data_IF_006308563638
#
_entry.id   IF_006308563638
#
_cell.length_a   1.000
_cell.length_b   1.000
_cell.length_c   1.000
_cell.angle_alpha   90.00
_cell.angle_beta   90.00
_cell.angle_gamma   90.00
#
_symmetry.space_group_name_H-M   'P 1'
#
loop_
_entity.id
_entity.type
_entity.pdbx_description
1 polymer ?
#
# COMPACT_ATOMS: atom_id res chain seq x y z
N UNK A 1 5.23 -29.21 -2.27
CA UNK A 1 5.51 -28.19 -2.93
C UNK A 1 4.76 -26.75 -1.85
N UNK A 2 3.42 -27.26 -1.66
CA UNK A 2 2.73 -26.05 -0.99
C UNK A 2 2.53 -25.86 0.31
N UNK A 3 4.27 -26.73 1.04
CA UNK A 3 4.28 -26.14 2.45
C UNK A 3 5.39 -25.01 2.26
N UNK A 4 6.25 -25.07 0.92
CA UNK A 4 7.53 -24.26 1.06
C UNK A 4 7.29 -23.60 -0.90
N UNK A 5 7.82 -22.58 -0.90
CA UNK A 5 7.78 -21.85 -2.28
C UNK A 5 8.67 -22.44 -2.93
N UNK A 6 8.81 -23.77 -3.55
CA UNK A 6 9.74 -24.25 -4.08
C UNK A 6 9.95 -24.62 -5.83
N UNK A 7 10.62 -23.57 -6.50
CA UNK A 7 10.08 -23.71 -7.72
C UNK A 7 10.51 -24.99 -8.59
N UNK A 8 9.33 -25.28 -9.36
CA UNK A 8 9.45 -26.77 -10.58
C UNK A 8 10.95 -26.89 -11.22
N UNK A 9 11.86 -25.73 -11.43
CA UNK A 9 12.94 -25.63 -11.78
C UNK A 9 14.05 -26.18 -11.12
N UNK A 10 14.02 -25.71 -9.76
CA UNK A 10 14.82 -26.17 -8.90
C UNK A 10 14.34 -27.85 -8.19
N UNK A 11 13.14 -28.20 -8.08
CA UNK A 11 12.77 -29.69 -7.86
C UNK A 11 13.10 -30.27 -9.58
N UNK A 12 12.93 -30.03 -10.46
CA UNK A 12 13.45 -30.80 -11.93
C UNK A 12 15.08 -30.94 -12.22
N UNK A 13 16.04 -29.96 -11.83
CA UNK A 13 17.34 -30.07 -12.08
C UNK A 13 17.38 -31.23 -10.51
N UNK A 14 17.04 -31.15 -9.64
CA UNK A 14 17.20 -32.26 -8.56
C UNK A 14 16.94 -33.65 -9.20
N UNK A 15 15.93 -33.76 -9.69
CA UNK A 15 15.08 -35.12 -10.05
C UNK A 15 15.48 -35.53 -11.35
N UNK A 16 16.62 -34.81 -11.80
CA UNK A 16 16.97 -34.85 -13.69
C UNK A 16 15.87 -34.72 -14.32
N UNK A 17 14.65 -34.05 -14.29
CA UNK A 17 13.43 -34.08 -15.05
C UNK A 17 13.51 -32.74 -15.62
N UNK A 18 12.80 -32.39 -16.45
CA UNK A 18 12.31 -31.26 -17.16
C UNK A 18 11.51 -30.18 -16.63
N UNK A 19 11.22 -29.39 -16.15
CA UNK A 19 10.23 -28.38 -15.14
C UNK A 19 9.17 -28.61 -15.79
N UNK A 20 8.96 -28.70 -16.82
CA UNK A 20 7.35 -29.15 -17.41
C UNK A 20 6.73 -30.20 -17.01
N UNK A 21 7.54 -30.99 -17.23
CA UNK A 21 7.39 -32.66 -16.47
C UNK A 21 6.57 -32.67 -15.11
N UNK A 22 7.38 -31.65 -14.24
CA UNK A 22 7.24 -32.18 -12.63
C UNK A 22 6.15 -30.96 -12.84
N UNK A 23 5.76 -29.80 -12.83
CA UNK A 23 4.60 -29.00 -12.89
C UNK A 23 3.35 -29.71 -13.21
N UNK A 24 3.52 -30.49 -14.76
CA UNK A 24 2.23 -32.04 -15.32
C UNK A 24 1.64 -32.69 -14.70
N UNK A 25 2.58 -33.41 -13.89
CA UNK A 25 2.95 -34.19 -12.98
C UNK A 25 2.08 -33.45 -11.42
N UNK A 26 2.16 -32.38 -11.09
CA UNK A 26 2.31 -32.09 -10.20
C UNK A 26 0.51 -31.63 -9.92
N UNK A 27 0.47 -30.94 -10.96
CA UNK A 27 -0.92 -30.42 -11.09
C UNK A 27 -1.76 -31.48 -11.69
N UNK A 28 -1.40 -32.63 -12.14
CA UNK A 28 -2.47 -33.99 -12.78
C UNK A 28 -2.99 -34.51 -11.52
N UNK A 29 -1.71 -35.27 -10.64
CA UNK A 29 -1.78 -35.90 -9.97
C UNK A 29 -1.51 -36.23 -8.84
N UNK A 30 -0.44 -34.75 -8.17
CA UNK A 30 -0.31 -34.77 -7.12
C UNK A 30 -0.95 -33.30 -5.93
N UNK A 31 -1.22 -32.55 -7.02
CA UNK A 31 -1.65 -31.42 -6.01
C UNK A 31 -3.51 -32.15 -5.64
N UNK A 32 -4.05 -32.71 -6.21
CA UNK A 32 -5.45 -32.45 -6.04
C UNK A 32 -6.55 -32.22 -7.03
N UNK A 33 -5.97 -30.93 -7.20
CA UNK A 33 -6.76 -29.80 -8.45
C UNK A 33 -7.64 -30.33 -9.80
N UNK A 34 -7.56 -31.59 -10.14
CA UNK A 34 -8.14 -32.36 -10.79
C UNK A 34 -9.79 -33.13 -10.19
N UNK A 35 -9.43 -33.43 -8.94
CA UNK A 35 -10.34 -33.88 -8.38
C UNK A 35 -11.39 -32.74 -7.50
N UNK A 36 -10.47 -31.84 -7.45
CA UNK A 36 -10.77 -30.81 -6.73
C UNK A 36 -12.27 -29.60 -7.92
N UNK A 37 -11.78 -29.88 -9.02
CA UNK A 37 -12.06 -29.23 -10.50
C UNK A 37 -13.61 -30.56 -10.70
N UNK A 38 -13.27 -31.69 -10.88
CA UNK A 38 -14.52 -32.55 -11.18
C UNK A 38 -15.31 -32.41 -10.22
N UNK A 39 -14.88 -32.42 -8.78
CA UNK A 39 -15.93 -32.63 -7.89
C UNK A 39 -16.63 -31.36 -7.50
N UNK A 40 -16.28 -29.84 -8.45
CA UNK A 40 -17.12 -28.82 -8.35
C UNK A 40 -16.66 -27.96 -6.89
N UNK A 41 -15.67 -28.66 -6.28
CA UNK A 41 -15.09 -28.12 -5.23
C UNK A 41 -14.07 -26.76 -5.39
N UNK A 42 -13.67 -26.70 -6.54
CA UNK A 42 -13.07 -25.54 -6.87
C UNK A 42 -13.94 -24.55 -7.60
N UNK A 43 -13.71 -23.27 -7.54
CA UNK A 43 -14.86 -22.13 -8.22
C UNK A 43 -16.16 -21.91 -7.31
N UNK A 44 -16.43 -23.18 -6.55
CA UNK A 44 -17.60 -23.08 -6.23
C UNK A 44 -18.20 -22.26 -5.42
N UNK A 45 -17.06 -20.93 -5.25
CA UNK A 45 -17.48 -19.59 -4.59
C UNK A 45 -17.99 -18.77 -5.82
N UNK A 46 -17.18 -19.33 -6.65
CA UNK A 46 -17.42 -17.95 -7.88
C UNK A 46 -18.92 -17.33 -8.59
N UNK A 47 -19.17 -16.43 -9.32
CA UNK A 47 -19.89 -16.05 -8.86
C UNK A 47 -20.42 -15.00 -9.69
N UNK A 48 -21.17 -14.47 -10.39
CA UNK A 48 -21.10 -13.07 -11.73
C UNK A 48 -21.90 -12.39 -11.06
N UNK A 49 -20.83 -11.20 -11.16
CA UNK A 49 -20.97 -9.89 -10.40
C UNK A 49 -21.53 -8.95 -10.53
N UNK A 50 -21.62 -8.16 -9.71
CA UNK A 50 -22.51 -6.90 -10.26
C UNK A 50 -22.32 -6.07 -11.79
N UNK A 51 -21.07 -6.36 -12.09
CA UNK A 51 -20.72 -5.78 -13.59
C UNK A 51 -21.08 -6.90 -14.78
N UNK A 52 -22.17 -7.98 -14.15
CA UNK A 52 -22.50 -9.04 -15.49
C UNK A 52 -20.87 -10.20 -15.75
N UNK A 53 -20.02 -9.73 -15.12
CA UNK A 53 -18.76 -10.57 -15.72
C UNK A 53 -18.75 -11.78 -14.40
N UNK A 54 -17.95 -12.93 -14.62
CA UNK A 54 -17.70 -13.94 -13.88
C UNK A 54 -16.76 -13.34 -12.51
N UNK A 55 -16.67 -13.47 -11.34
CA UNK A 55 -16.04 -13.31 -10.73
C UNK A 55 -15.14 -14.22 -10.00
N UNK A 56 -13.84 -14.33 -9.60
CA UNK A 56 -13.08 -15.90 -9.16
C UNK A 56 -12.94 -15.80 -7.54
N UNK A 57 -13.39 -16.41 -7.06
CA UNK A 57 -13.74 -16.39 -5.41
C UNK A 57 -12.42 -17.35 -5.14
N UNK A 58 -11.28 -17.45 -5.42
CA UNK A 58 -9.93 -18.51 -4.86
C UNK A 58 -10.14 -18.83 -3.09
N UNK A 59 -10.33 -17.94 -2.51
CA UNK A 59 -10.47 -18.35 -1.20
C UNK A 59 -11.80 -17.66 -0.03
N UNK A 60 -12.45 -18.29 0.56
CA UNK A 60 -13.64 -18.16 1.26
C UNK A 60 -13.65 -19.04 2.52
N UNK A 61 -12.92 -18.40 3.39
CA UNK A 61 -12.63 -19.65 4.49
C UNK A 61 -13.27 -18.90 6.15
N UNK A 62 -14.49 -19.16 6.47
CA UNK A 62 -15.22 -18.31 7.57
C UNK A 62 -14.33 -18.45 8.98
N UNK A 63 -13.43 -20.25 8.83
CA UNK A 63 -12.55 -20.75 9.90
C UNK A 63 -11.81 -19.42 10.42
N UNK A 64 -11.37 -18.77 9.39
CA UNK A 64 -9.99 -18.30 9.46
C UNK A 64 -10.13 -16.60 9.51
N UNK A 65 -11.40 -15.98 9.81
CA UNK A 65 -11.96 -15.16 10.76
C UNK A 65 -11.51 -14.94 12.52
N UNK A 66 -11.01 -13.87 12.13
CA UNK A 66 -10.63 -13.59 13.64
C UNK A 66 -10.51 -12.16 14.24
N UNK A 67 -10.28 -12.03 15.74
CA UNK A 67 -10.21 -10.37 15.97
C UNK A 67 -9.81 -9.54 15.33
N UNK A 68 -8.28 -9.52 15.04
CA UNK A 68 -8.04 -8.56 14.01
C UNK A 68 -7.77 -9.15 12.54
N UNK A 69 -8.24 -8.64 11.42
CA UNK A 69 -8.42 -8.58 10.71
C UNK A 69 -7.78 -7.21 9.86
N UNK A 70 -6.96 -7.09 8.23
CA UNK A 70 -6.75 -7.00 7.71
C UNK A 70 -7.38 -7.10 6.04
N UNK A 71 -7.52 -5.37 5.34
CA UNK A 71 -8.01 -5.78 4.00
C UNK A 71 -7.23 -4.69 3.10
N UNK A 72 -6.50 -5.41 2.16
CA UNK A 72 -5.52 -5.16 0.90
C UNK A 72 -5.76 -5.25 -0.41
N UNK A 73 -5.60 -4.87 -1.21
CA UNK A 73 -5.78 -5.01 -2.66
C UNK A 73 -4.49 -5.78 -3.50
N UNK A 74 -4.97 -7.02 -3.62
CA UNK A 74 -3.31 -7.04 -4.81
C UNK A 74 -3.65 -7.70 -6.18
N UNK A 75 -2.88 -7.08 -7.03
CA UNK A 75 -3.06 -7.09 -8.34
C UNK A 75 -2.59 -8.69 -8.70
N UNK A 76 -3.13 -9.79 -9.75
CA UNK A 76 -2.78 -11.07 -9.96
C UNK A 76 -3.45 -11.53 -11.45
N UNK A 77 -2.39 -11.71 -12.17
CA UNK A 77 -2.70 -11.70 -13.63
C UNK A 77 -3.42 -10.27 -14.44
N UNK A 78 -2.93 -9.21 -13.59
CA UNK A 78 -3.98 -7.90 -14.75
C UNK A 78 -5.11 -7.62 -13.58
N UNK A 79 -5.64 -8.72 -12.75
CA UNK A 79 -6.86 -8.86 -12.51
C UNK A 79 -6.70 -8.27 -10.54
N UNK A 80 -7.71 -7.39 -10.37
CA UNK A 80 -7.68 -6.98 -8.87
C UNK A 80 -8.39 -7.48 -7.82
N UNK A 81 -7.51 -8.48 -6.85
CA UNK A 81 -7.85 -9.36 -6.02
C UNK A 81 -8.20 -8.13 -4.37
N UNK A 82 -9.27 -8.70 -3.79
CA UNK A 82 -9.52 -8.02 -2.64
C UNK A 82 -8.91 -9.18 -1.32
N UNK A 83 -8.15 -8.88 -0.81
CA UNK A 83 -7.29 -9.55 0.35
C UNK A 83 -7.69 -9.39 1.55
N UNK A 84 -8.94 -10.75 2.12
CA UNK A 84 -9.09 -10.21 3.80
C UNK A 84 -8.35 -11.49 4.61
N UNK A 85 -7.59 -10.56 5.64
CA UNK A 85 -6.02 -11.30 6.32
C UNK A 85 -6.30 -11.10 7.31
N UNK A 86 -6.57 -12.50 8.06
CA UNK A 86 -6.23 -12.32 9.78
C UNK A 86 -4.69 -12.16 10.19
N UNK A 87 -4.42 -10.96 10.79
CA UNK A 87 -3.31 -10.77 11.63
C UNK A 87 -2.69 -11.42 12.71
N UNK A 88 -3.57 -12.27 13.43
CA UNK A 88 -2.79 -12.97 14.02
C UNK A 88 -2.42 -14.95 13.56
N UNK A 89 -3.32 -15.24 12.56
CA UNK A 89 -2.61 -16.33 12.09
C UNK A 89 -1.67 -16.03 11.10
N UNK A 90 -2.29 -14.95 10.07
CA UNK A 90 -1.63 -14.64 9.03
C UNK A 90 -2.09 -15.78 8.20
N UNK A 91 -3.04 -16.29 7.75
CA UNK A 91 -3.97 -16.72 6.68
C UNK A 91 -4.96 -16.07 6.42
N UNK A 92 -5.54 -16.16 4.93
CA UNK A 92 -6.28 -15.61 4.11
C UNK A 92 -8.08 -15.96 4.32
N UNK A 93 -8.94 -15.25 4.70
CA UNK A 93 -10.49 -15.47 4.89
C UNK A 93 -10.97 -15.72 3.80
N UNK A 94 -11.08 -14.22 3.22
CA UNK A 94 -11.04 -14.16 1.38
C UNK A 94 -10.05 -13.63 0.54
N UNK A 95 -10.03 -14.03 -0.78
CA UNK A 95 -9.00 -13.16 -1.57
C UNK A 95 -10.64 -13.79 -2.62
N UNK A 96 -10.68 -12.41 -3.31
CA UNK A 96 -11.69 -12.77 -4.28
C UNK A 96 -11.83 -11.37 -5.91
N UNK A 97 -11.85 -12.00 -6.77
CA UNK A 97 -11.96 -11.02 -8.07
C UNK A 97 -12.31 -9.47 -8.07
N UNK A 98 -12.86 -8.69 -6.75
CA UNK A 98 -13.92 -7.86 -7.08
C UNK A 98 -13.37 -6.84 -5.51
N UNK A 99 -13.21 -5.60 -6.40
CA UNK A 99 -13.40 -4.19 -5.31
C UNK A 99 -14.58 -3.58 -4.87
N UNK A 100 -15.99 -4.09 -5.70
CA UNK A 100 -17.10 -3.97 -5.36
C UNK A 100 -17.63 -4.22 -4.00
N UNK A 101 -18.40 -3.24 -3.25
CA UNK A 101 -18.70 -3.06 -1.96
C UNK A 101 -20.04 -4.36 -1.92
N UNK A 102 -20.75 -3.88 -2.69
CA UNK A 102 -21.87 -5.22 -3.23
C UNK A 102 -21.39 -6.58 -3.22
N UNK A 103 -20.85 -7.22 -4.21
CA UNK A 103 -19.74 -8.11 -4.62
C UNK A 103 -19.24 -8.82 -2.98
N UNK A 104 -18.48 -7.90 -2.30
CA UNK A 104 -17.77 -8.30 -1.06
C UNK A 104 -18.95 -8.50 0.00
N UNK A 105 -19.66 -7.76 0.16
CA UNK A 105 -20.66 -7.69 0.88
C UNK A 105 -21.53 -9.49 0.68
N UNK A 106 -21.52 -9.30 -0.06
CA UNK A 106 -22.45 -10.77 -0.72
C UNK A 106 -21.36 -11.94 0.21
N UNK A 107 -20.23 -11.85 0.04
CA UNK A 107 -19.19 -13.16 -0.02
C UNK A 107 -18.97 -13.05 1.45
N UNK A 108 -19.07 -11.52 2.63
CA UNK A 108 -19.03 -11.65 3.65
C UNK A 108 -20.50 -12.60 4.47
N UNK A 109 -21.29 -12.11 3.80
CA UNK A 109 -23.01 -12.60 4.18
C UNK A 109 -22.98 -13.98 4.47
N UNK A 110 -22.05 -14.80 3.39
CA UNK A 110 -21.66 -16.09 2.95
C UNK A 110 -21.25 -16.98 4.31
N UNK A 111 -20.12 -16.56 5.03
CA UNK A 111 -19.33 -16.57 6.10
C UNK A 111 -20.34 -16.70 7.36
N UNK A 112 -21.33 -15.83 7.51
CA UNK A 112 -22.11 -15.99 8.77
C UNK A 112 -21.93 -15.00 9.90
N UNK A 113 -22.09 -15.94 11.02
CA UNK A 113 -22.05 -15.19 12.29
C UNK A 113 -20.21 -15.32 12.44
N UNK A 114 -18.92 -16.11 11.46
CA UNK A 114 -17.68 -15.60 11.88
C UNK A 114 -17.51 -14.19 11.66
N UNK A 115 -17.99 -13.21 10.70
CA UNK A 115 -17.78 -11.76 10.87
C UNK A 115 -18.06 -11.20 12.15
N UNK A 116 -18.58 -11.70 12.95
CA UNK A 116 -18.86 -11.22 13.91
C UNK A 116 -17.97 -11.02 15.25
N UNK A 117 -16.73 -12.10 15.07
CA UNK A 117 -15.85 -12.31 15.43
C UNK A 117 -15.03 -10.67 15.31
N UNK A 118 -14.70 -10.36 13.95
CA UNK A 118 -14.14 -9.03 14.03
C UNK A 118 -14.10 -7.71 14.61
N UNK A 119 -13.26 -7.79 15.57
CA UNK A 119 -13.30 -6.55 16.93
C UNK A 119 -12.32 -5.48 16.28
N UNK A 120 -11.27 -5.78 15.00
CA UNK A 120 -10.63 -4.69 14.31
C UNK A 120 -10.04 -4.68 12.93
N UNK A 121 -9.92 -3.58 12.31
CA UNK A 121 -9.67 -3.83 10.86
C UNK A 121 -8.81 -3.01 10.40
N UNK A 122 -7.74 -3.24 10.00
CA UNK A 122 -6.53 -2.43 9.34
C UNK A 122 -6.98 -2.38 7.82
N UNK A 123 -6.75 -1.30 7.39
CA UNK A 123 -6.56 -0.46 6.02
C UNK A 123 -6.21 0.64 5.05
N UNK A 124 -6.09 0.43 4.42
CA UNK A 124 -5.55 1.83 3.67
C UNK A 124 -6.31 3.07 3.67
N UNK A 125 -6.23 3.99 3.01
CA UNK A 125 -7.07 5.09 2.79
C UNK A 125 -8.64 4.96 1.72
N UNK A 126 -8.55 3.82 0.87
CA UNK A 126 -9.75 3.85 0.11
C UNK A 126 -11.00 3.87 1.05
N UNK A 127 -11.65 4.46 0.15
CA UNK A 127 -12.69 5.33 0.19
C UNK A 127 -13.79 3.85 0.52
N UNK A 128 -13.42 3.04 -0.69
CA UNK A 128 -14.47 1.63 -1.20
C UNK A 128 -14.43 0.77 0.14
N UNK A 129 -12.97 0.54 0.62
CA UNK A 129 -12.38 -0.39 2.30
C UNK A 129 -13.33 0.91 3.29
N UNK A 130 -13.62 1.43 3.06
CA UNK A 130 -14.26 2.25 4.26
C UNK A 130 -15.43 1.84 4.76
N UNK A 131 -16.24 1.97 3.48
CA UNK A 131 -17.65 1.65 3.32
C UNK A 131 -17.68 -0.17 3.38
N UNK A 132 -17.05 -1.05 2.69
CA UNK A 132 -16.70 -2.26 3.15
C UNK A 132 -16.63 -2.61 4.49
N UNK A 133 -16.10 -2.23 5.20
CA UNK A 133 -15.60 -2.29 6.61
C UNK A 133 -16.72 -2.38 7.44
N UNK A 134 -17.17 -0.65 7.08
CA UNK A 134 -18.49 -0.04 8.05
C UNK A 134 -19.75 -0.92 7.60
N UNK A 135 -20.09 -1.48 6.09
CA UNK A 135 -21.02 -2.13 6.27
C UNK A 135 -21.04 -4.14 6.87
N UNK A 136 -19.80 -4.25 6.06
CA UNK A 136 -19.52 -5.94 6.80
C UNK A 136 -19.55 -6.27 8.50
N UNK A 137 -18.35 -4.85 8.98
CA UNK A 137 -17.69 -5.18 10.27
C UNK A 137 -18.29 -3.88 11.17
N UNK A 138 -19.83 -3.73 11.09
CA UNK A 138 -20.37 -2.63 12.03
C UNK A 138 -19.80 -2.55 13.55
N UNK A 139 -19.22 -3.28 14.30
CA UNK A 139 -18.83 -3.10 15.47
C UNK A 139 -17.61 -3.29 15.61
N UNK A 140 -16.20 -3.39 14.12
CA UNK A 140 -15.13 -3.12 14.16
C UNK A 140 -14.88 -1.92 14.62
N UNK A 141 -13.72 -1.78 14.99
CA UNK A 141 -12.56 -0.84 14.97
C UNK A 141 -11.74 -0.76 13.65
N UNK A 142 -12.30 0.34 12.85
CA UNK A 142 -11.60 0.61 11.89
C UNK A 142 -10.55 1.49 11.73
N UNK A 143 -9.00 0.96 11.33
CA UNK A 143 -7.90 1.74 11.33
C UNK A 143 -6.82 1.60 10.61
N UNK A 144 -6.76 3.09 9.81
CA UNK A 144 -5.80 3.36 8.82
C UNK A 144 -4.56 2.55 8.81
N UNK A 145 -4.31 2.23 7.96
CA UNK A 145 -2.62 2.14 7.14
C UNK A 145 -1.80 3.02 7.52
N UNK A 146 -0.76 3.54 8.54
CA UNK A 146 -0.07 4.51 9.05
C UNK A 146 0.80 4.66 7.42
N UNK A 147 1.38 3.35 7.11
CA UNK A 147 1.76 3.99 5.64
C UNK A 147 1.69 4.51 4.70
N UNK A 148 0.26 3.91 4.70
CA UNK A 148 -0.25 5.15 3.32
C UNK A 148 -0.09 6.53 3.47
N UNK A 149 -0.50 6.48 5.12
CA UNK A 149 -0.90 7.82 5.31
C UNK A 149 0.72 8.68 4.91
N UNK A 150 1.87 7.85 6.14
CA UNK A 150 3.05 8.60 6.03
C UNK A 150 3.22 8.31 4.08
N UNK A 151 3.01 7.78 2.85
CA UNK A 151 2.90 7.94 1.61
C UNK A 151 2.59 9.50 1.43
N UNK A 152 1.50 9.31 1.42
CA UNK A 152 0.63 10.52 1.28
C UNK A 152 1.30 12.28 1.99
N UNK A 153 1.62 12.08 3.24
CA UNK A 153 2.76 13.10 3.61
C UNK A 153 3.73 13.16 2.77
N UNK A 154 4.41 12.35 2.48
CA UNK A 154 5.60 12.56 1.76
C UNK A 154 5.46 13.24 0.19
N UNK A 155 4.51 11.95 -0.07
CA UNK A 155 3.93 13.01 -1.71
C UNK A 155 3.67 14.57 -2.01
N UNK A 156 3.19 14.99 -1.17
CA UNK A 156 3.37 16.27 -0.37
C UNK A 156 4.52 17.05 -1.27
N UNK A 157 5.18 16.85 -0.11
CA UNK A 157 6.44 17.28 -0.50
C UNK A 157 7.13 17.11 -1.75
N UNK A 158 6.72 15.69 -2.35
CA UNK A 158 7.20 15.92 -4.07
C UNK A 158 6.45 16.42 -4.88
N UNK A 159 4.89 16.46 -5.02
CA UNK A 159 4.16 17.50 -5.40
C UNK A 159 5.11 18.88 -5.83
N UNK A 160 5.36 19.33 -4.63
CA UNK A 160 5.69 21.10 -4.15
C UNK A 160 7.07 20.96 -4.78
N UNK A 161 7.69 20.29 -4.36
CA UNK A 161 9.19 19.89 -5.53
C UNK A 161 9.26 20.44 -6.90
N UNK A 162 7.96 19.04 -7.75
CA UNK A 162 8.20 19.22 -8.95
C UNK A 162 6.89 20.09 -9.77
N UNK A 163 6.25 20.94 -8.88
CA UNK A 163 5.75 22.03 -9.22
C UNK A 163 7.02 23.23 -9.23
N UNK A 164 7.75 23.61 -8.30
CA UNK A 164 8.91 24.36 -8.00
C UNK A 164 9.65 24.40 -9.37
N UNK A 165 9.64 22.96 -9.66
CA UNK A 165 10.51 22.11 -10.55
C UNK A 165 10.42 23.05 -12.45
N UNK A 166 8.61 22.98 -12.30
CA UNK A 166 8.31 23.57 -13.61
C UNK A 166 8.50 25.35 -13.33
N UNK A 167 8.30 25.77 -12.54
CA UNK A 167 8.41 27.02 -12.19
C UNK A 167 9.69 27.72 -12.41
N UNK A 168 10.91 26.79 -11.87
CA UNK A 168 11.89 26.90 -12.78
C UNK A 168 12.31 26.49 -14.17
N UNK A 169 12.03 25.53 -14.72
CA UNK A 169 11.73 24.91 -16.60
C UNK A 169 10.83 26.68 -16.97
N UNK A 170 9.92 26.99 -16.52
CA UNK A 170 9.24 27.90 -17.36
C UNK A 170 9.86 29.32 -17.57
N UNK A 171 11.24 29.70 -16.49
CA UNK A 171 11.77 31.22 -16.53
C UNK A 171 13.41 30.68 -17.40
N UNK A 172 13.19 29.33 -18.21
CA UNK A 172 14.45 28.78 -19.04
C UNK A 172 14.19 29.44 -20.50
N UNK A 173 14.89 30.32 -20.74
CA UNK A 173 14.95 31.15 -22.24
C UNK A 173 14.63 30.13 -23.23
N UNK A 174 14.05 30.39 -24.14
CA UNK A 174 13.59 29.46 -25.31
C UNK A 174 15.28 29.44 -26.78
N UNK A 175 16.06 31.09 -26.15
CA UNK A 175 16.99 30.73 -28.18
C UNK A 175 18.13 30.29 -26.88
N UNK A 176 19.28 29.81 -27.81
CA UNK A 176 20.12 28.69 -27.15
C UNK A 176 21.42 30.05 -26.60
N UNK A 177 21.49 31.09 -27.11
CA UNK A 177 22.15 32.19 -26.66
C UNK A 177 21.37 32.59 -24.83
N UNK A 178 20.66 33.02 -24.69
CA UNK A 178 19.80 33.67 -23.49
C UNK A 178 19.92 32.23 -22.84
N UNK A 179 19.75 31.38 -23.17
CA UNK A 179 19.83 29.99 -22.17
C UNK A 179 21.08 29.42 -21.35
N UNK A 180 22.01 29.94 -22.55
CA UNK A 180 23.66 29.74 -21.90
C UNK A 180 24.01 31.03 -21.09
N UNK A 181 23.69 32.15 -21.28
CA UNK A 181 23.58 33.31 -20.49
C UNK A 181 22.83 33.19 -18.84
N UNK A 182 21.53 32.74 -19.08
CA UNK A 182 21.53 32.31 -18.09
C UNK A 182 21.19 31.02 -16.96
N UNK A 183 21.83 30.16 -17.47
CA UNK A 183 22.18 28.94 -16.93
C UNK A 183 23.73 29.44 -16.31
N UNK A 184 24.47 30.62 -17.10
CA UNK A 184 25.82 30.40 -16.07
C UNK A 184 25.64 31.48 -15.20
N UNK A 185 24.43 32.48 -15.34
CA UNK A 185 24.17 33.07 -13.94
C UNK A 185 23.39 32.68 -12.83
N UNK A 186 22.49 31.59 -12.93
CA UNK A 186 21.93 30.87 -12.01
C UNK A 186 22.14 29.46 -11.42
N UNK A 187 24.17 29.32 -11.80
CA UNK A 187 24.61 28.18 -11.09
C UNK A 187 24.55 28.14 -9.97
N UNK A 188 24.68 27.06 -9.48
CA UNK A 188 24.41 26.81 -7.88
C UNK A 188 25.96 27.27 -7.48
N UNK A 189 26.32 27.22 -5.89
CA UNK A 189 27.08 27.11 -5.77
C UNK A 189 28.58 25.87 -5.90
N UNK A 190 27.61 25.07 -6.24
CA UNK A 190 27.91 23.41 -6.36
C UNK A 190 27.80 22.58 -8.08
N UNK A 191 27.41 24.12 -8.42
CA UNK A 191 27.70 24.02 -9.86
C UNK A 191 26.65 23.07 -10.73
N UNK A 192 25.59 23.02 -9.84
CA UNK A 192 23.90 22.59 -10.47
C UNK A 192 23.43 23.62 -10.84
N UNK A 193 22.14 23.07 -12.12
CA UNK A 193 21.36 24.64 -11.90
C UNK A 193 20.11 23.87 -10.77
N UNK A 194 19.36 25.22 -10.88
CA UNK A 194 18.46 24.95 -10.17
C UNK A 194 17.23 23.56 -10.32
N UNK A 195 17.11 23.42 -11.54
CA UNK A 195 16.17 22.49 -11.43
C UNK A 195 16.94 20.85 -11.49
N UNK A 196 17.87 20.69 -11.69
CA UNK A 196 19.08 19.67 -11.32
C UNK A 196 18.95 19.52 -9.57
N UNK A 197 19.23 20.56 -8.99
CA UNK A 197 18.84 20.91 -7.79
C UNK A 197 17.91 20.22 -6.94
N UNK A 198 16.85 20.56 -7.52
CA UNK A 198 15.39 20.03 -7.03
C UNK A 198 15.07 18.46 -7.99
N UNK A 199 15.30 17.88 -8.71
CA UNK A 199 15.47 16.62 -8.98
C UNK A 199 16.68 15.95 -8.63
N UNK A 200 17.82 16.14 -8.14
CA UNK A 200 18.62 15.21 -7.57
C UNK A 200 18.51 15.30 -6.07
N UNK A 201 17.57 16.04 -5.76
CA UNK A 201 16.84 16.25 -4.01
C UNK A 201 16.06 15.51 -3.54
N UNK A 202 15.23 14.89 -4.50
CA UNK A 202 14.28 13.41 -4.18
C UNK A 202 14.19 13.15 -3.46
N UNK A 203 15.52 11.92 -3.35
CA UNK A 203 15.17 11.11 -2.12
C UNK A 203 15.58 11.55 -0.73
N UNK A 204 16.56 12.68 -0.56
CA UNK A 204 16.57 13.43 0.36
C UNK A 204 14.93 13.84 1.21
N UNK A 205 14.28 14.30 0.30
CA UNK A 205 13.45 14.88 0.61
C UNK A 205 12.06 13.81 1.69
N UNK A 206 12.16 12.69 0.94
CA UNK A 206 11.75 11.02 1.67
C UNK A 206 11.95 10.93 2.96
N UNK A 207 13.30 11.20 3.51
CA UNK A 207 14.17 10.69 4.73
C UNK A 207 13.93 11.85 5.74
N UNK A 208 13.28 11.72 6.89
CA UNK A 208 13.75 12.21 7.93
C UNK A 208 15.18 12.85 8.32
N UNK A 209 15.50 13.82 8.75
CA UNK A 209 16.48 14.74 9.16
C UNK A 209 17.81 14.11 9.62
N UNK A 210 17.33 13.20 10.17
CA UNK A 210 17.95 12.03 11.36
C UNK A 210 18.77 11.19 10.52
N UNK A 211 18.27 10.60 9.75
CA UNK A 211 18.37 9.57 8.47
C UNK A 211 19.50 9.86 7.34
N UNK A 212 19.73 11.50 7.07
CA UNK A 212 20.60 11.98 6.43
C UNK A 212 21.83 11.38 6.10
N UNK A 213 22.56 11.19 5.20
CA UNK A 213 24.10 11.29 5.19
C UNK A 213 24.87 12.65 5.21
N UNK A 214 25.77 12.80 5.84
CA UNK A 214 26.47 14.22 5.42
C UNK A 214 26.36 14.79 3.94
N UNK A 215 26.59 13.95 3.24
CA UNK A 215 26.61 14.44 1.62
C UNK A 215 24.66 15.28 1.83
N UNK A 216 24.10 14.42 2.51
CA UNK A 216 22.14 14.47 1.82
C UNK A 216 21.84 15.62 3.03
N UNK A 217 22.32 16.34 4.11
CA UNK A 217 22.67 17.40 4.84
C UNK A 217 23.15 18.36 4.43
N UNK A 218 24.51 18.55 3.85
CA UNK A 218 25.22 19.42 3.05
C UNK A 218 24.02 19.88 1.67
N UNK A 219 23.70 19.00 1.01
CA UNK A 219 22.73 19.60 -0.03
C UNK A 219 21.01 19.74 0.55
N UNK A 220 20.82 19.05 1.23
CA UNK A 220 19.33 19.58 2.27
C UNK A 220 20.10 21.69 2.47
N UNK A 221 20.92 21.94 3.64
CA UNK A 221 21.10 22.98 3.58
C UNK A 221 21.21 23.99 2.19
N UNK A 222 22.27 23.37 1.22
CA UNK A 222 22.17 24.64 0.23
C UNK A 222 20.35 24.60 -0.49
N UNK A 223 19.85 23.59 -0.10
CA UNK A 223 18.18 23.69 -1.03
C UNK A 223 17.83 24.13 -0.03
N UNK A 224 17.33 24.40 1.07
CA UNK A 224 16.44 24.96 1.93
C UNK A 224 16.91 26.41 2.20
N UNK A 225 18.54 26.63 2.00
CA UNK A 225 18.61 28.02 1.41
C UNK A 225 18.44 28.69 -0.21
N UNK A 226 18.16 27.99 -1.37
CA UNK A 226 17.83 28.03 -2.47
C UNK A 226 16.31 28.02 -2.74
N UNK A 227 15.98 27.44 -1.60
CA UNK A 227 14.10 27.39 -2.12
C UNK A 227 13.78 27.12 -0.60
N UNK A 228 13.39 28.53 0.27
CA UNK A 228 13.33 28.17 1.67
C UNK A 228 11.45 27.73 1.69
N UNK A 229 10.69 27.92 0.83
CA UNK A 229 9.42 27.28 0.57
C UNK A 229 9.32 25.92 0.89
N UNK A 230 10.66 25.30 -0.27
CA UNK A 230 10.57 24.01 0.02
C UNK A 230 10.77 22.97 1.22
N UNK A 231 11.35 24.23 2.25
CA UNK A 231 11.88 23.86 3.98
C UNK A 231 10.73 24.21 4.83
N UNK A 232 9.56 24.93 4.73
CA UNK A 232 8.21 24.89 5.32
C UNK A 232 7.46 23.81 4.78
N UNK A 233 7.83 23.50 3.88
CA UNK A 233 6.62 22.11 3.58
C UNK A 233 7.44 21.11 4.36
N UNK A 234 8.22 20.43 3.50
CA UNK A 234 9.21 19.82 4.67
C UNK A 234 9.24 19.67 6.06
N UNK A 235 9.28 20.98 6.92
CA UNK A 235 9.11 20.99 7.93
C UNK A 235 7.73 20.18 8.71
N UNK A 236 7.08 21.28 7.89
CA UNK A 236 4.97 20.50 8.01
C UNK A 236 5.54 19.24 8.03
N UNK A 237 5.65 18.65 6.66
CA UNK A 237 5.55 16.88 6.74
C UNK A 237 6.44 16.06 7.88
N UNK A 238 7.66 16.77 8.70
CA UNK A 238 7.96 16.21 9.91
C UNK A 238 7.51 16.32 10.77
N UNK A 239 6.72 17.37 10.98
CA UNK A 239 5.29 17.19 12.39
C UNK A 239 4.72 16.36 12.25
N UNK A 240 3.72 16.56 11.28
CA UNK A 240 2.91 14.99 11.21
C UNK A 240 3.52 14.07 10.47
N UNK A 241 4.80 13.64 10.33
CA UNK A 241 4.98 12.34 10.68
C UNK A 241 5.68 12.08 12.30
N UNK A 242 5.96 13.01 12.65
CA UNK A 242 6.01 13.19 14.52
C UNK A 242 5.38 12.70 14.97
N UNK A 243 4.05 13.41 14.53
CA UNK A 243 2.79 13.27 15.39
C UNK A 243 2.33 11.40 14.67
N UNK A 244 2.51 11.20 14.04
CA UNK A 244 2.00 9.44 13.67
C UNK A 244 2.75 8.68 13.83
N UNK A 245 4.12 9.20 15.23
CA UNK A 245 5.31 8.27 15.73
C UNK A 245 4.56 7.07 16.62
N UNK A 246 5.06 5.39 16.55
CA UNK A 246 4.50 5.04 17.64
C UNK A 246 4.71 5.50 19.06
N UNK A 247 5.36 6.28 19.15
CA UNK A 247 5.51 7.45 20.99
C UNK A 247 4.33 7.75 21.04
N UNK A 248 3.58 8.22 20.30
CA UNK A 248 1.79 8.52 20.64
C UNK A 248 1.10 7.68 20.87
N UNK A 249 1.08 6.19 20.95
CA UNK A 249 0.63 5.47 20.71
C UNK A 249 0.18 4.98 22.10
N UNK A 250 -1.05 5.08 22.64
CA UNK A 250 -1.55 5.02 24.22
C UNK A 250 -1.47 6.05 24.47
N UNK A 251 -1.42 7.30 24.40
CA UNK A 251 -1.57 8.45 24.88
C UNK A 251 -3.14 9.40 25.17
N UNK A 252 -3.68 9.97 25.56
CA UNK A 252 -5.01 10.43 25.85
C UNK A 252 -5.17 11.06 24.10
N UNK A 253 -6.93 10.73 23.79
CA UNK A 253 -7.40 10.94 22.84
C UNK A 253 -7.07 12.69 22.26
N UNK A 254 -7.45 13.52 23.19
CA UNK A 254 -7.48 15.14 23.22
C UNK A 254 -5.98 15.46 22.94
N UNK A 255 -5.20 15.03 23.74
CA UNK A 255 -3.93 15.36 23.74
C UNK A 255 -2.99 14.84 22.30
N UNK A 256 -3.59 14.24 21.05
CA UNK A 256 -3.45 13.53 19.94
C UNK A 256 -4.20 14.49 19.56
N UNK A 257 -5.48 14.99 19.66
CA UNK A 257 -6.52 15.92 18.94
C UNK A 257 -5.98 16.89 18.84
N UNK A 258 -5.28 17.61 19.64
CA UNK A 258 -5.11 19.13 19.91
C UNK A 258 -3.78 19.22 19.41
N UNK A 259 -2.65 18.23 19.09
CA UNK A 259 -1.10 18.17 18.49
C UNK A 259 -1.57 17.95 16.65
N UNK A 260 -2.95 17.27 16.55
CA UNK A 260 -3.54 17.46 15.02
C UNK A 260 -4.35 18.92 14.84
N UNK A 261 -4.75 19.76 15.56
CA UNK A 261 -5.27 20.91 15.52
C UNK A 261 -4.26 21.96 15.26
N UNK A 262 -3.01 22.17 16.03
CA UNK A 262 -2.41 23.00 15.34
C UNK A 262 -1.82 22.76 14.83
N UNK A 263 -1.42 21.12 13.79
CA UNK A 263 -0.73 21.06 12.57
C UNK A 263 -1.84 21.82 11.62
N UNK A 264 -3.04 21.59 11.94
CA UNK A 264 -4.09 21.76 10.81
C UNK A 264 -3.70 23.63 10.68
N UNK A 265 -3.43 24.25 11.88
CA UNK A 265 -3.58 25.96 11.67
C UNK A 265 -2.42 26.44 11.38
N UNK A 266 -1.53 25.42 11.37
CA UNK A 266 0.16 26.24 10.61
C UNK A 266 0.21 25.38 9.45
N UNK A 267 -0.51 24.49 8.94
CA UNK A 267 -0.14 23.91 7.53
C UNK A 267 -1.48 24.74 6.71
N UNK A 268 -2.98 25.37 7.16
CA UNK A 268 -3.73 26.36 6.38
C UNK A 268 -2.66 27.58 6.11
N UNK A 269 -1.92 27.68 7.03
CA UNK A 269 -1.28 29.30 7.04
C UNK A 269 -0.69 29.35 5.67
N UNK A 270 0.14 28.11 5.41
CA UNK A 270 1.13 28.03 4.17
C UNK A 270 -0.04 28.40 2.78
N UNK A 271 -0.93 28.19 2.87
CA UNK A 271 -1.64 28.80 1.65
C UNK A 271 -1.31 28.05 0.14
N UNK A 272 -0.93 26.74 0.23
CA UNK A 272 -0.49 25.56 -0.45
C UNK A 272 -0.83 24.46 -1.27
N UNK A 273 -1.09 24.44 -2.06
CA UNK A 273 -2.39 23.62 -3.06
C UNK A 273 -2.32 22.33 -2.03
N UNK A 274 -1.04 21.70 -2.55
CA UNK A 274 0.22 20.26 -1.68
C UNK A 274 -0.69 20.16 -0.43
N UNK A 275 -0.56 20.87 0.55
CA UNK A 275 -0.69 21.19 2.04
C UNK A 275 -2.08 20.98 1.90
N UNK A 276 -3.00 21.63 1.38
CA UNK A 276 -4.50 21.94 1.28
C UNK A 276 -5.22 20.37 0.74
N UNK A 277 -4.36 19.72 -0.15
CA UNK A 277 -4.52 18.22 -0.30
C UNK A 277 -4.22 17.42 0.54
N UNK A 278 -3.47 17.41 1.15
CA UNK A 278 -2.79 16.45 2.77
C UNK A 278 -3.97 16.77 3.93
N UNK A 279 -4.39 18.00 4.17
CA UNK A 279 -5.19 17.97 4.88
C UNK A 279 -6.23 17.77 4.47
N UNK A 280 -7.40 17.67 3.43
CA UNK A 280 -8.35 17.62 3.62
C UNK A 280 -8.61 15.92 3.41
N UNK A 281 -7.32 14.91 2.96
CA UNK A 281 -6.42 13.76 3.30
C UNK A 281 -6.94 13.02 4.43
N UNK A 282 -6.23 14.09 5.21
CA UNK A 282 -6.33 13.50 7.13
C UNK A 282 -7.84 13.58 7.59
N UNK A 283 -7.99 14.64 7.13
CA UNK A 283 -9.38 15.12 7.70
C UNK A 283 -10.89 14.07 7.29
N UNK A 284 -10.79 13.92 6.16
CA UNK A 284 -11.65 12.78 5.89
C UNK A 284 -11.48 11.64 6.12
N UNK A 285 -10.51 11.20 6.93
CA UNK A 285 -9.75 10.12 7.62
C UNK A 285 -9.62 10.13 8.96
N UNK A 286 -10.11 10.91 9.77
CA UNK A 286 -9.05 11.85 10.77
C UNK A 286 -9.30 10.40 12.06
N UNK A 287 -10.90 10.10 12.16
CA UNK A 287 -11.15 8.84 12.90
C UNK A 287 -10.31 7.58 12.60
N UNK A 288 -10.08 7.18 11.52
CA UNK A 288 -9.79 6.41 11.37
C UNK A 288 -7.96 5.97 11.97
N UNK A 289 -7.59 7.55 11.30
CA UNK A 289 -5.87 7.69 11.45
C UNK A 289 -5.85 7.64 13.23
N UNK A 290 -6.96 8.70 13.85
CA UNK A 290 -6.98 8.45 15.69
C UNK A 290 -6.84 6.70 15.90
N UNK A 291 -7.80 6.46 15.76
CA UNK A 291 -8.24 4.53 15.88
C UNK A 291 -6.55 4.45 15.80
N UNK A 292 -6.04 4.54 14.77
CA UNK A 292 -4.11 4.10 15.19
C UNK A 292 -3.56 3.91 16.90
N UNK A 293 -3.52 5.27 16.99
CA UNK A 293 -3.11 5.27 18.52
C UNK A 293 -3.54 4.92 19.71
N UNK A 294 -4.76 3.92 19.47
CA UNK A 294 -5.21 3.54 20.44
C UNK A 294 -4.21 2.04 20.93
N UNK A 295 -3.76 1.59 20.09
CA UNK A 295 -3.21 0.16 20.04
C UNK A 295 -2.10 0.03 18.33
N UNK A 296 -1.76 1.39 18.33
CA UNK A 296 -0.56 1.30 17.22
C UNK A 296 -0.39 0.05 16.08
N UNK A 297 -1.58 -0.20 15.72
CA UNK A 297 -2.04 -1.64 15.00
C UNK A 297 -1.61 -1.32 13.43
N UNK A 298 -0.99 -1.89 13.17
CA UNK A 298 -0.49 -1.49 11.65
C UNK A 298 -0.63 -2.67 10.65
N UNK A 299 -0.83 -2.47 9.25
CA UNK A 299 -0.83 -3.38 8.07
C UNK A 299 -0.02 -4.40 7.87
N UNK A 300 1.46 -4.07 8.54
CA UNK A 300 2.49 -4.95 7.83
C UNK A 300 2.45 -6.61 7.97
N UNK A 301 1.91 -6.76 8.52
CA UNK A 301 1.09 -8.50 8.55
C UNK A 301 0.63 -8.68 7.05
N UNK A 302 -0.15 -7.99 6.73
CA UNK A 302 -0.77 -7.76 5.32
C UNK A 302 0.05 -7.37 4.55
N UNK A 303 1.00 -6.69 4.50
CA UNK A 303 2.03 -6.87 3.56
C UNK A 303 3.27 -7.24 3.46
N UNK A 304 3.41 -8.15 4.71
CA UNK A 304 4.34 -9.43 4.41
C UNK A 304 3.04 -10.51 3.93
N UNK A 305 2.14 -10.68 4.02
CA UNK A 305 1.36 -11.55 2.71
C UNK A 305 1.73 -11.36 1.95
N UNK A 306 0.99 -9.89 1.54
CA UNK A 306 1.25 -9.25 0.20
C UNK A 306 2.74 -9.72 -0.44
N UNK A 307 3.61 -9.35 -0.01
CA UNK A 307 4.98 -9.77 -0.08
C UNK A 307 5.11 -11.29 -0.39
N UNK A 308 4.59 -12.04 -0.02
CA UNK A 308 4.73 -13.57 0.15
C UNK A 308 3.89 -14.36 -1.30
N UNK A 309 3.08 -13.52 -1.39
CA UNK A 309 1.79 -13.61 -3.11
C UNK A 309 2.81 -13.38 -3.70
N UNK A 310 3.15 -12.10 -3.75
CA UNK A 310 4.51 -11.54 -4.47
C UNK A 310 5.45 -12.62 -5.27
N UNK A 311 6.20 -13.17 -4.17
CA UNK A 311 7.25 -14.14 -4.24
C UNK A 311 6.96 -15.43 -4.76
N UNK A 312 5.33 -15.95 -4.60
CA UNK A 312 4.75 -16.71 -4.79
C UNK A 312 4.60 -17.24 -6.39
N UNK A 313 4.00 -15.81 -7.22
CA UNK A 313 4.28 -15.42 -8.09
C UNK A 313 5.27 -15.43 -8.82
N UNK A 314 6.83 -14.50 -8.52
CA UNK A 314 7.72 -14.65 -9.05
C UNK A 314 8.77 -15.80 -8.82
N UNK A 315 8.16 -16.89 -7.99
CA UNK A 315 8.93 -18.42 -7.78
C UNK A 315 8.58 -19.57 -9.32
N UNK A 316 6.63 -19.01 -9.74
CA UNK A 316 6.08 -19.75 -10.25
C UNK A 316 6.55 -19.20 -12.00
N UNK A 317 7.01 -18.32 -12.23
CA UNK A 317 7.59 -17.70 -13.72
C UNK A 317 5.97 -17.00 -14.07
N UNK A 318 5.37 -16.24 -13.52
CA UNK A 318 3.87 -15.54 -13.57
C UNK A 318 2.60 -16.62 -13.28
N UNK A 319 1.68 -16.08 -14.21
CA UNK A 319 0.56 -17.44 -13.84
C UNK A 319 0.26 -17.71 -15.31
N UNK A 320 1.22 -18.90 -15.54
CA UNK A 320 0.86 -19.84 -16.75
C UNK A 320 -0.85 -20.13 -16.94
N UNK A 321 -1.31 -20.74 -15.83
CA UNK A 321 -2.44 -21.75 -15.87
C UNK A 321 -3.07 -20.52 -14.10
N UNK A 322 -3.96 -19.61 -15.13
CA UNK A 322 -4.74 -19.04 -13.46
C UNK A 322 -5.17 -19.52 -12.93
N UNK A 323 -6.29 -20.48 -12.93
CA UNK A 323 -6.73 -21.42 -12.41
C UNK A 323 -5.77 -22.22 -11.28
N UNK A 324 -5.20 -23.18 -12.08
CA UNK A 324 -4.08 -23.98 -11.26
C UNK A 324 -3.46 -22.75 -10.17
N UNK A 325 -3.07 -21.85 -10.77
CA UNK A 325 -2.19 -21.39 -10.03
C UNK A 325 -2.69 -20.37 -8.53
N UNK A 326 -4.60 -20.17 -8.71
CA UNK A 326 -5.07 -19.53 -7.86
C UNK A 326 -5.61 -21.05 -6.77
N UNK A 327 -5.94 -21.94 -7.07
CA UNK A 327 -5.60 -23.25 -6.74
C UNK A 327 -4.62 -23.42 -5.51
N UNK A 328 -3.73 -23.33 -6.51
CA UNK A 328 -1.95 -23.79 -5.50
C UNK A 328 -2.02 -22.29 -4.28
N UNK A 329 -2.57 -20.81 -4.56
CA UNK A 329 -2.25 -19.91 -3.50
C UNK A 329 -3.34 -20.03 -2.30
N UNK A 330 -4.50 -20.34 -2.66
CA UNK A 330 -6.02 -20.79 -1.92
C UNK A 330 -4.67 -21.98 -1.11
N UNK A 331 -4.24 -23.04 -1.43
CA UNK A 331 -4.20 -23.97 -0.27
C UNK A 331 -2.50 -23.62 0.50
N UNK A 332 -1.96 -22.61 -0.43
CA UNK A 332 -0.65 -21.88 0.49
C UNK A 332 -1.24 -21.07 2.42
N UNK A 333 -1.53 -19.81 1.42
CA UNK A 333 -2.45 -19.05 2.06
C UNK A 333 -3.47 -19.40 3.08
N UNK A 334 -4.41 -20.48 2.54
CA UNK A 334 -5.75 -20.30 4.20
C UNK A 334 -5.82 -21.15 5.03
#
# INVERSE_FOLDING_TARGET
MDEKPVNFTTIGSFLKLKPQTVYTWYRQYLSGYPEAVNSGQWGKNDFTGSDKRKKAVPVLKPENLGEEMAVDEKMIDEEFYTVLTNRQTGKIALLAETLQVADLRRLVTQMGDAAGKVKEITMDLSTTYKNFAAQCFPNATVIADKFHVVKHIVEAVQAFRLRLKQEELSKIPSTKKERREYEKATRLINGESRTEMLTRSRYLLFKKEENWTVAQQKRASLLFETFPQIKQVYDLTQKIRRWLDHRNVGKYDWEIERELIDWYDHAEQQKLPEVENLIRLIGSHEQIIMNYFIKGKTNAKAEAINSKIQRFIAANYGVRDKDFFMYRLARYFS
#
